data_IF_214052042917
#
_entry.id   IF_214052042917
#
_cell.length_a   1.000
_cell.length_b   1.000
_cell.length_c   1.000
_cell.angle_alpha   90.00
_cell.angle_beta   90.00
_cell.angle_gamma   90.00
#
_symmetry.space_group_name_H-M   'P 1'
#
loop_
_entity.id
_entity.type
_entity.pdbx_description
1 polymer ?
#
# COMPACT_ATOMS: atom_id res chain seq x y z
N UNK A 1 2.31 -10.77 10.48
CA UNK A 1 2.53 -11.58 11.15
C UNK A 1 2.42 -11.77 12.41
N UNK A 2 1.77 -10.52 12.90
CA UNK A 2 1.46 -10.31 14.50
C UNK A 2 0.15 -10.70 14.99
N UNK A 3 -0.05 -11.02 16.29
CA UNK A 3 -1.10 -11.21 16.60
C UNK A 3 -2.20 -10.06 16.18
N UNK A 4 -3.82 -10.90 16.36
CA UNK A 4 -5.02 -10.05 15.23
C UNK A 4 -5.17 -8.82 16.48
N UNK A 5 -4.91 -7.53 15.63
CA UNK A 5 -5.44 -6.23 16.36
C UNK A 5 -6.93 -6.50 16.11
N UNK A 6 -7.45 -6.07 17.47
CA UNK A 6 -9.25 -6.05 17.23
C UNK A 6 -9.46 -4.69 18.34
N UNK A 7 -10.56 -3.67 17.68
CA UNK A 7 -10.67 -2.03 17.93
C UNK A 7 -11.07 -2.48 19.15
N UNK A 8 -11.02 -1.48 20.66
CA UNK A 8 -11.22 -1.68 21.87
C UNK A 8 -10.58 -2.61 22.80
N UNK A 9 -9.74 -3.73 21.72
CA UNK A 9 -8.95 -4.05 23.04
C UNK A 9 -7.38 -3.71 22.98
N UNK A 10 -6.43 -3.94 24.21
CA UNK A 10 -5.54 -3.77 24.48
C UNK A 10 -4.50 -4.03 23.22
N UNK A 11 -3.68 -4.04 23.21
CA UNK A 11 -2.40 -4.53 21.65
C UNK A 11 -1.78 -5.45 22.74
N UNK A 12 -1.80 -6.84 22.01
CA UNK A 12 -0.75 -7.71 22.55
C UNK A 12 0.25 -7.54 23.13
N UNK A 13 1.31 -7.77 24.31
CA UNK A 13 1.94 -7.23 24.61
C UNK A 13 3.50 -7.86 23.43
N UNK A 14 3.11 -8.51 22.68
CA UNK A 14 4.39 -8.87 21.54
C UNK A 14 4.26 -7.05 20.62
N UNK A 15 3.76 -6.83 21.21
CA UNK A 15 3.34 -5.15 20.17
C UNK A 15 4.52 -3.96 20.93
N UNK A 16 4.85 -4.30 22.32
CA UNK A 16 5.53 -3.01 23.29
C UNK A 16 6.95 -3.57 22.90
N UNK A 17 7.94 -4.79 23.03
CA UNK A 17 8.86 -5.06 22.79
C UNK A 17 9.39 -5.34 21.05
N UNK A 18 10.70 -4.86 21.22
CA UNK A 18 11.68 -5.74 19.30
C UNK A 18 11.43 -7.06 19.62
N UNK A 19 10.99 -6.96 18.37
CA UNK A 19 10.33 -8.27 17.88
C UNK A 19 11.05 -8.36 16.25
N UNK A 20 11.97 -8.24 15.75
CA UNK A 20 12.43 -8.13 14.64
C UNK A 20 11.48 -9.46 13.19
N UNK A 21 12.13 -10.83 14.34
CA UNK A 21 11.31 -11.63 13.52
C UNK A 21 9.66 -11.49 13.28
N UNK A 22 8.74 -11.12 13.89
CA UNK A 22 7.60 -10.82 14.05
C UNK A 22 7.63 -9.22 12.79
N UNK A 23 8.74 -8.74 12.95
CA UNK A 23 8.07 -7.21 11.66
C UNK A 23 8.73 -8.24 10.49
N UNK A 24 9.48 -8.63 10.18
CA UNK A 24 10.01 -9.52 9.14
C UNK A 24 8.81 -10.43 7.99
N UNK A 25 8.20 -11.05 9.41
CA UNK A 25 7.33 -11.78 8.43
C UNK A 25 5.78 -10.71 8.37
N UNK A 26 5.66 -9.07 8.60
CA UNK A 26 4.68 -8.06 8.27
C UNK A 26 5.29 -7.32 6.89
N UNK A 27 6.73 -7.37 6.85
CA UNK A 27 7.01 -6.68 5.83
C UNK A 27 6.48 -6.94 4.55
N UNK A 28 6.05 -8.33 4.23
CA UNK A 28 5.41 -8.83 2.81
C UNK A 28 4.42 -7.48 2.42
N UNK A 29 3.68 -7.41 3.38
CA UNK A 29 2.23 -6.24 3.66
C UNK A 29 3.23 -5.05 3.14
N UNK A 30 4.38 -4.02 3.64
CA UNK A 30 4.44 -3.07 3.31
C UNK A 30 5.36 -3.08 1.27
N UNK A 31 5.77 -4.13 1.34
CA UNK A 31 6.50 -4.50 0.10
C UNK A 31 5.63 -4.33 -1.44
N UNK A 32 4.48 -4.91 -0.83
CA UNK A 32 3.15 -5.42 -1.63
C UNK A 32 2.72 -3.76 -2.49
N UNK A 33 2.84 -2.99 -0.95
CA UNK A 33 1.73 -1.68 -1.00
C UNK A 33 2.69 -0.62 -2.31
N UNK A 34 4.52 -0.93 -1.86
CA UNK A 34 5.31 -0.30 -2.76
C UNK A 34 5.39 -0.43 -4.02
N UNK A 35 5.35 -1.89 -4.14
CA UNK A 35 5.11 -2.54 -5.63
C UNK A 35 3.90 -1.84 -6.33
N UNK A 36 2.68 -1.75 -5.70
CA UNK A 36 1.94 -1.84 -5.85
C UNK A 36 1.60 -0.03 -6.99
N UNK A 37 2.28 0.84 -5.62
CA UNK A 37 2.42 2.33 -5.90
C UNK A 37 2.50 2.37 -7.51
N UNK A 38 4.32 1.90 -7.24
CA UNK A 38 4.99 1.58 -8.37
C UNK A 38 4.23 1.33 -9.82
N UNK A 39 3.75 0.61 -9.54
CA UNK A 39 2.88 0.13 -10.61
C UNK A 39 1.84 1.67 -11.93
N UNK A 40 1.92 2.23 -11.11
CA UNK A 40 1.37 3.59 -11.52
C UNK A 40 1.95 4.58 -12.24
N UNK A 41 3.74 3.99 -11.97
CA UNK A 41 4.57 5.36 -12.51
C UNK A 41 5.03 6.23 -11.80
N UNK A 42 4.57 6.39 -10.56
CA UNK A 42 4.67 7.03 -9.50
C UNK A 42 6.03 6.87 -8.80
N UNK A 43 6.81 7.83 -7.78
CA UNK A 43 7.91 7.63 -6.50
C UNK A 43 6.80 7.38 -5.06
N UNK A 44 7.48 6.67 -4.79
CA UNK A 44 7.06 6.06 -3.34
C UNK A 44 7.87 6.76 -2.09
N UNK A 45 7.69 7.26 -1.05
CA UNK A 45 8.16 7.74 0.26
C UNK A 45 7.56 6.98 1.17
N UNK A 46 7.87 6.07 1.88
CA UNK A 46 7.29 5.25 3.36
C UNK A 46 7.54 6.59 4.22
N UNK A 47 6.42 6.83 5.22
CA UNK A 47 6.42 7.57 6.65
C UNK A 47 6.47 6.37 7.04
N UNK A 48 7.63 6.54 8.08
CA UNK A 48 6.95 5.63 9.77
C UNK A 48 7.03 6.36 10.77
N UNK A 49 5.81 6.04 10.97
CA UNK A 49 5.27 6.79 12.46
C UNK A 49 5.90 6.38 13.69
N UNK A 50 6.46 7.17 14.22
CA UNK A 50 7.24 6.65 15.67
C UNK A 50 6.07 6.08 16.69
N UNK A 51 6.43 5.36 17.23
CA UNK A 51 5.96 4.95 18.43
C UNK A 51 6.76 4.81 20.22
N UNK A 52 6.67 4.75 20.81
CA UNK A 52 7.79 5.44 22.00
C UNK A 52 8.44 3.50 22.25
N UNK A 53 7.53 2.62 21.85
CA UNK A 53 8.44 1.24 22.12
C UNK A 53 9.40 1.04 20.75
N UNK A 54 9.18 1.47 19.58
CA UNK A 54 9.71 1.61 18.54
C UNK A 54 11.46 1.09 18.79
N UNK A 55 12.07 0.47 18.34
CA UNK A 55 13.62 0.50 18.33
C UNK A 55 14.40 1.18 17.36
N UNK A 56 15.62 1.42 17.41
CA UNK A 56 16.19 1.59 16.08
C UNK A 56 16.28 0.42 15.10
N UNK A 57 16.44 -0.63 15.51
CA UNK A 57 16.58 -2.24 14.76
C UNK A 57 15.45 -2.38 14.18
N UNK A 58 14.16 -1.66 14.33
CA UNK A 58 12.74 -2.19 13.64
C UNK A 58 12.94 -1.08 12.50
N UNK A 59 12.99 0.39 12.72
CA UNK A 59 13.05 1.67 11.93
C UNK A 59 13.99 1.09 11.03
N UNK A 60 15.31 0.45 11.09
CA UNK A 60 16.28 0.56 10.17
C UNK A 60 16.01 -0.65 9.33
N UNK A 61 15.27 -1.91 10.07
CA UNK A 61 14.64 -3.06 8.98
C UNK A 61 14.00 -2.96 7.82
N UNK A 62 12.50 -1.91 8.69
CA UNK A 62 11.74 -1.33 7.56
C UNK A 62 12.68 -0.09 6.34
N UNK A 63 13.21 0.67 6.80
CA UNK A 63 13.82 1.34 5.77
C UNK A 63 14.91 0.76 4.60
N UNK A 64 15.11 -0.34 5.02
CA UNK A 64 16.37 -1.25 4.38
C UNK A 64 15.02 -2.26 3.54
N UNK A 65 14.06 -3.16 3.88
CA UNK A 65 12.59 -3.34 3.27
C UNK A 65 12.24 -2.38 1.92
N UNK A 66 12.06 -1.02 2.23
CA UNK A 66 11.66 -0.24 1.67
C UNK A 66 12.20 -0.25 0.53
N UNK A 67 13.41 0.64 0.39
CA UNK A 67 14.16 0.79 -0.31
C UNK A 67 14.48 -0.10 -1.05
N UNK A 68 14.75 -1.69 -1.20
CA UNK A 68 14.96 -3.01 -1.44
C UNK A 68 13.45 -3.32 -2.49
N UNK A 69 12.45 -2.86 -1.95
CA UNK A 69 10.98 -2.90 -2.80
C UNK A 69 11.16 -1.60 -3.88
N UNK A 70 12.16 -0.63 -3.78
CA UNK A 70 12.20 0.40 -4.29
C UNK A 70 11.06 1.55 -4.57
N UNK A 71 10.84 1.93 -2.60
CA UNK A 71 10.64 3.24 -2.62
C UNK A 71 11.87 4.05 -2.85
N UNK A 72 11.95 5.38 -2.75
CA UNK A 72 12.89 6.44 -2.46
C UNK A 72 13.49 6.37 -1.59
N UNK A 73 12.63 6.42 -0.31
CA UNK A 73 13.22 6.08 1.09
C UNK A 73 12.24 6.03 1.97
N UNK A 74 12.35 5.24 3.18
CA UNK A 74 11.60 5.62 4.53
C UNK A 74 12.38 6.41 5.95
N UNK A 75 11.52 7.25 6.19
CA UNK A 75 11.90 8.39 6.97
C UNK A 75 10.51 8.36 8.26
N UNK A 76 11.06 8.59 9.35
CA UNK A 76 10.58 8.41 10.62
C UNK A 76 9.74 9.67 10.75
N UNK A 77 8.51 10.07 11.12
CA UNK A 77 7.32 10.40 11.40
C UNK A 77 7.34 10.58 12.86
N UNK A 78 7.87 11.87 13.43
CA UNK A 78 7.58 11.87 14.84
C UNK A 78 6.66 13.65 14.85
N UNK A 79 5.75 13.73 13.99
CA UNK A 79 5.04 14.81 14.03
C UNK A 79 3.80 14.70 15.31
N UNK A 80 3.64 13.62 15.72
CA UNK A 80 2.65 13.76 17.11
C UNK A 80 3.19 14.11 18.22
N UNK A 81 4.68 14.04 18.72
CA UNK A 81 5.23 14.47 19.54
C UNK A 81 5.94 15.56 19.38
N UNK A 82 6.76 16.10 18.24
CA UNK A 82 7.11 16.91 18.08
C UNK A 82 6.64 18.33 17.04
N UNK A 83 5.50 17.92 16.16
CA UNK A 83 4.63 18.39 15.39
C UNK A 83 5.41 18.72 14.13
N UNK A 84 5.24 19.99 13.49
CA UNK A 84 6.30 20.17 12.08
C UNK A 84 7.40 19.61 12.03
N UNK A 85 8.39 20.31 13.20
CA UNK A 85 9.51 19.34 13.04
C UNK A 85 9.91 18.29 12.86
N UNK A 86 8.65 17.32 13.98
CA UNK A 86 9.20 16.02 13.47
C UNK A 86 8.77 15.41 12.50
N UNK A 87 8.34 16.15 11.59
CA UNK A 87 8.07 15.51 9.85
C UNK A 87 8.98 16.57 8.90
N UNK A 88 9.97 16.99 9.46
CA UNK A 88 11.01 17.78 8.51
C UNK A 88 11.42 17.02 7.51
N UNK A 89 12.58 15.90 7.86
CA UNK A 89 13.04 15.36 7.09
C UNK A 89 11.95 14.58 5.90
N UNK A 90 10.86 13.91 6.44
CA UNK A 90 9.91 13.23 5.53
C UNK A 90 9.23 14.41 4.43
N UNK A 91 9.09 15.55 4.77
CA UNK A 91 9.07 16.61 3.78
C UNK A 91 10.31 16.77 3.04
N UNK A 92 11.46 17.43 2.85
CA UNK A 92 12.38 17.27 2.10
C UNK A 92 12.23 16.58 1.20
N UNK A 93 12.24 14.35 1.96
CA UNK A 93 12.41 13.89 1.04
C UNK A 93 10.78 13.80 -0.26
N UNK A 94 9.47 14.18 0.52
CA UNK A 94 8.36 14.48 -0.06
C UNK A 94 9.04 15.15 -1.00
N UNK A 95 9.41 16.57 -1.37
CA UNK A 95 9.68 17.66 -2.00
C UNK A 95 10.32 16.96 -3.16
N UNK A 96 11.93 16.24 -2.91
CA UNK A 96 12.44 15.75 -3.33
C UNK A 96 11.81 14.65 -4.71
N UNK A 97 10.84 13.81 -4.11
CA UNK A 97 10.29 12.66 -4.84
C UNK A 97 9.53 13.68 -5.85
N UNK A 98 8.89 14.97 -5.59
CA UNK A 98 7.74 15.47 -6.66
C UNK A 98 9.04 16.01 -7.95
N UNK A 99 9.99 16.47 -7.54
CA UNK A 99 11.26 16.94 -8.67
C UNK A 99 11.44 15.73 -9.61
N UNK A 100 11.11 14.83 -9.23
CA UNK A 100 11.46 13.31 -10.21
C UNK A 100 11.00 13.48 -11.46
N UNK A 101 10.88 12.86 -12.80
CA UNK A 101 10.24 12.60 -13.75
C UNK A 101 9.39 11.16 -13.29
N UNK A 102 8.49 11.64 -13.35
CA UNK A 102 7.19 10.11 -13.45
C UNK A 102 6.63 10.25 -14.81
N UNK A 103 6.25 8.76 -14.62
CA UNK A 103 5.28 8.05 -15.83
C UNK A 103 3.60 7.76 -15.73
N UNK A 104 3.19 8.44 -14.42
CA UNK A 104 1.69 8.37 -14.74
C UNK A 104 1.25 7.54 -15.47
N UNK A 105 0.58 6.17 -14.84
CA UNK A 105 -0.32 5.67 -16.13
C UNK A 105 -1.31 4.83 -14.74
N UNK A 106 -2.65 4.77 -16.01
CA UNK A 106 -3.67 3.82 -14.92
C UNK A 106 -3.52 2.75 -14.86
N UNK A 107 -3.98 1.81 -14.37
CA UNK A 107 -3.90 0.41 -14.59
C UNK A 107 -4.39 -0.62 -15.24
N UNK A 108 -5.52 -0.02 -15.91
CA UNK A 108 -6.16 -0.28 -17.11
C UNK A 108 -6.80 0.73 -17.62
N UNK A 109 -6.68 0.52 -18.99
CA UNK A 109 -7.94 1.72 -19.75
C UNK A 109 -9.71 1.62 -19.61
N UNK A 110 -10.45 2.66 -19.59
CA UNK A 110 -11.69 2.43 -19.15
C UNK A 110 -12.31 1.93 -20.29
N UNK A 111 -11.88 1.78 -21.70
CA UNK A 111 -12.83 1.12 -22.60
C UNK A 111 -12.68 -0.68 -22.73
N UNK A 112 -11.87 -0.98 -21.71
CA UNK A 112 -11.73 -2.83 -21.04
C UNK A 112 -13.09 -3.18 -20.56
N UNK A 113 -13.93 -4.78 -20.81
CA UNK A 113 -14.71 -4.98 -20.23
C UNK A 113 -14.70 -4.98 -18.57
N UNK A 114 -15.64 -5.27 -17.95
CA UNK A 114 -16.09 -4.68 -16.58
C UNK A 114 -14.93 -5.81 -16.23
N UNK A 115 -15.45 -7.26 -16.53
CA UNK A 115 -14.25 -8.12 -16.05
C UNK A 115 -12.97 -8.40 -16.00
N UNK A 116 -12.76 -7.79 -17.43
CA UNK A 116 -11.12 -7.64 -17.73
C UNK A 116 -10.64 -6.46 -16.43
N UNK A 117 -11.27 -5.28 -16.46
CA UNK A 117 -10.93 -4.65 -15.25
C UNK A 117 -10.74 -5.00 -13.43
N UNK A 118 -12.01 -6.01 -13.31
CA UNK A 118 -12.11 -6.61 -12.36
C UNK A 118 -11.02 -7.35 -12.01
N UNK A 119 -10.66 -8.11 -12.72
CA UNK A 119 -9.05 -9.39 -12.80
C UNK A 119 -8.09 -8.56 -12.91
N UNK A 120 -8.21 -7.55 -13.36
CA UNK A 120 -7.02 -6.57 -13.66
C UNK A 120 -6.51 -5.97 -12.06
N UNK A 121 -7.25 -5.64 -11.23
CA UNK A 121 -7.05 -5.11 -9.86
C UNK A 121 -7.28 -6.61 -8.96
N UNK A 122 -7.76 -7.04 -9.10
CA UNK A 122 -7.48 -8.37 -8.15
C UNK A 122 -6.06 -8.88 -8.54
N UNK A 123 -5.61 -9.68 -9.41
CA UNK A 123 -4.38 -10.08 -10.24
C UNK A 123 -3.32 -9.11 -10.06
N UNK A 124 -3.69 -7.66 -10.06
CA UNK A 124 -2.42 -7.26 -9.81
C UNK A 124 -1.93 -5.47 -8.78
N UNK A 125 -2.93 -5.77 -8.16
CA UNK A 125 -3.05 -5.13 -7.05
C UNK A 125 -3.15 -5.93 -5.57
N UNK A 126 -4.14 -6.96 -5.45
CA UNK A 126 -4.30 -8.03 -4.54
C UNK A 126 -3.62 -9.13 -4.67
N UNK A 127 -2.83 -9.72 -5.87
CA UNK A 127 -2.15 -10.50 -5.58
C UNK A 127 -3.41 -11.88 -5.95
N UNK A 128 -3.97 -12.07 -6.19
CA UNK A 128 -5.17 -13.19 -6.18
C UNK A 128 -4.72 -13.60 -7.55
N UNK A 129 -4.77 -15.10 -7.74
CA UNK A 129 -4.87 -16.18 -8.61
C UNK A 129 -5.98 -15.89 -10.02
N UNK A 130 -6.92 -15.21 -9.50
CA UNK A 130 -8.23 -14.60 -10.97
C UNK A 130 -9.51 -14.49 -9.94
N UNK A 131 -10.24 -14.41 -10.75
CA UNK A 131 -11.97 -14.30 -9.82
C UNK A 131 -12.90 -14.34 -10.88
N UNK A 132 -13.67 -15.34 -9.72
CA UNK A 132 -15.11 -16.37 -9.84
C UNK A 132 -16.29 -15.08 -9.92
N UNK A 133 -17.13 -15.49 -10.69
CA UNK A 133 -18.62 -14.45 -10.52
C UNK A 133 -19.44 -15.93 -10.74
N UNK A 134 -20.35 -15.34 -9.73
CA UNK A 134 -21.65 -15.89 -9.31
C UNK A 134 -22.55 -15.57 -10.20
N UNK A 135 -23.19 -16.91 -10.62
CA UNK A 135 -24.50 -16.51 -11.67
C UNK A 135 -25.12 -15.05 -11.73
N UNK A 136 -25.54 -14.49 -10.32
CA UNK A 136 -26.08 -12.98 -9.97
C UNK A 136 -25.32 -11.85 -10.45
N UNK A 137 -23.84 -11.50 -10.50
CA UNK A 137 -22.54 -11.20 -10.70
C UNK A 137 -23.04 -10.87 -12.36
N UNK A 138 -22.84 -12.25 -12.71
CA UNK A 138 -22.99 -12.40 -14.39
C UNK A 138 -23.79 -11.65 -15.11
N UNK A 139 -24.61 -11.72 -14.72
CA UNK A 139 -26.42 -11.26 -15.07
C UNK A 139 -26.36 -9.79 -15.10
N UNK A 140 -25.59 -9.19 -13.69
CA UNK A 140 -25.49 -7.84 -13.22
C UNK A 140 -24.27 -7.24 -14.59
N UNK A 141 -23.18 -8.23 -14.80
CA UNK A 141 -22.46 -7.78 -15.51
C UNK A 141 -22.71 -7.63 -17.21
N UNK A 142 -23.67 -8.45 -17.48
CA UNK A 142 -24.11 -8.56 -18.70
C UNK A 142 -25.54 -7.14 -19.22
N UNK A 143 -26.10 -7.13 -18.02
CA UNK A 143 -26.99 -5.73 -18.03
C UNK A 143 -26.21 -4.51 -17.97
N UNK A 144 -25.09 -4.09 -17.47
CA UNK A 144 -24.51 -2.73 -17.30
C UNK A 144 -23.84 -3.07 -18.63
N UNK A 145 -23.84 -3.72 -19.35
CA UNK A 145 -22.81 -3.61 -20.68
C UNK A 145 -23.51 -3.24 -21.58
N UNK A 146 -24.70 -3.53 -21.52
CA UNK A 146 -26.27 -3.69 -22.36
C UNK A 146 -26.82 -2.10 -22.14
N UNK A 147 -26.48 -1.23 -20.93
CA UNK A 147 -27.13 -0.20 -20.77
C UNK A 147 -25.56 0.85 -21.13
N UNK A 148 -24.34 0.03 -21.84
CA UNK A 148 -23.84 0.83 -21.99
C UNK A 148 -22.95 1.79 -20.99
N UNK A 149 -22.74 0.68 -19.46
CA UNK A 149 -22.27 1.20 -18.19
C UNK A 149 -20.77 0.98 -18.08
N UNK A 150 -20.90 -0.09 -19.20
CA UNK A 150 -19.25 -0.83 -19.53
C UNK A 150 -18.11 0.18 -19.57
N UNK A 151 -18.13 1.20 -19.97
CA UNK A 151 -16.69 1.97 -19.69
C UNK A 151 -16.76 3.27 -18.51
N UNK A 152 -17.68 2.75 -17.63
CA UNK A 152 -17.25 3.10 -16.54
C UNK A 152 -16.10 2.48 -15.25
N UNK A 153 -15.59 3.64 -14.40
CA UNK A 153 -14.23 2.81 -13.49
C UNK A 153 -15.07 1.62 -12.29
N UNK A 154 -14.16 0.71 -12.25
CA UNK A 154 -14.80 -0.38 -10.84
C UNK A 154 -14.21 0.38 -9.67
N UNK A 155 -14.81 0.19 -8.44
CA UNK A 155 -15.18 0.89 -7.16
C UNK A 155 -14.68 -0.48 -6.50
#
# INVERSE_FOLDING_TARGET
GGPKVVAGKPLDPAYQKEDLQLLEKGLPNLIQHIENARLFGVPVVVAVNKFTTDTPGEIEMIREAAVKAGAEGAYLSEVWAKGGAGGAELAEAIVAACEKKTNFQFLYPDDWPIKKKIETIATRIYRADGVDYEPAAERKIKLFTEMGLDKLPIC
#
